data_IF_191840851192
#
_entry.id   IF_191840851192
#
_cell.length_a   1.000
_cell.length_b   1.000
_cell.length_c   1.000
_cell.angle_alpha   90.00
_cell.angle_beta   90.00
_cell.angle_gamma   90.00
#
_symmetry.space_group_name_H-M   'P 1'
#
loop_
_entity.id
_entity.type
_entity.pdbx_description
1 polymer ?
#
# COMPACT_ATOMS: atom_id res chain seq x y z
N UNK A 1 11.73 -5.35 10.88
CA UNK A 1 11.97 -4.89 9.69
C UNK A 1 10.82 -4.73 8.93
N UNK A 2 10.10 -3.20 9.24
CA UNK A 2 8.71 -3.17 8.46
C UNK A 2 9.43 -3.18 6.85
N UNK A 3 8.68 -3.82 6.34
CA UNK A 3 9.31 -3.88 4.60
C UNK A 3 8.32 -2.98 3.86
N UNK A 4 7.99 -2.69 1.94
CA UNK A 4 6.48 -1.78 2.10
C UNK A 4 5.66 -1.71 2.13
N UNK A 5 5.04 -3.43 2.43
CA UNK A 5 3.49 -3.51 2.46
C UNK A 5 3.25 -3.56 4.00
N UNK A 6 3.78 -3.53 5.37
CA UNK A 6 3.65 -3.18 6.09
C UNK A 6 3.16 -1.68 6.38
N UNK A 7 4.57 -0.69 5.79
CA UNK A 7 4.35 0.22 5.52
C UNK A 7 2.45 0.53 4.74
N UNK A 8 2.42 0.40 3.92
CA UNK A 8 1.01 0.77 3.33
C UNK A 8 -0.32 0.23 4.13
N UNK A 9 -0.22 -0.75 4.95
CA UNK A 9 -1.33 -1.51 5.81
C UNK A 9 -1.45 -0.48 7.57
N UNK A 10 -0.05 -0.06 7.61
CA UNK A 10 -0.01 0.97 8.66
C UNK A 10 -0.92 2.00 8.36
N UNK A 11 -0.13 2.52 6.87
CA UNK A 11 -0.94 3.47 6.52
C UNK A 11 -2.85 3.89 6.60
N UNK A 12 -3.09 2.86 6.19
CA UNK A 12 -4.55 2.34 5.94
C UNK A 12 -5.15 2.49 7.14
N UNK A 13 -4.49 1.80 8.33
CA UNK A 13 -4.96 1.70 9.87
C UNK A 13 -4.87 2.70 10.31
N UNK A 14 -3.68 3.34 10.02
CA UNK A 14 -3.39 4.64 10.94
C UNK A 14 -4.60 6.12 10.59
N UNK A 15 -4.69 5.87 8.92
CA UNK A 15 -6.02 6.72 8.56
C UNK A 15 -7.61 6.47 8.62
N UNK A 16 -7.58 4.97 9.18
CA UNK A 16 -8.73 4.52 9.10
C UNK A 16 -10.00 4.33 7.89
N UNK A 17 -8.86 4.18 6.87
CA UNK A 17 -9.30 4.06 5.36
C UNK A 17 -9.81 2.58 4.93
N UNK A 18 -10.69 2.51 4.70
CA UNK A 18 -11.42 0.71 3.95
C UNK A 18 -10.32 0.38 2.82
N UNK A 19 -10.02 -0.80 2.64
CA UNK A 19 -9.36 -1.61 1.77
C UNK A 19 -10.39 -0.95 0.35
N UNK A 20 -11.60 -0.85 0.39
CA UNK A 20 -11.99 -0.95 -1.16
C UNK A 20 -11.97 0.59 -1.91
N UNK A 21 -11.93 1.90 -0.56
CA UNK A 21 -11.99 2.57 -1.07
C UNK A 21 -10.39 3.18 -1.96
N UNK A 22 -9.41 2.84 -0.66
CA UNK A 22 -7.93 2.98 -1.18
C UNK A 22 -8.12 1.79 -2.57
N UNK A 23 -8.35 1.01 -2.89
CA UNK A 23 -8.26 0.18 -3.98
C UNK A 23 -9.00 0.73 -5.58
N UNK A 24 -9.72 1.21 -5.23
CA UNK A 24 -10.91 1.79 -5.95
C UNK A 24 -9.81 3.15 -6.46
N UNK A 25 -8.98 4.03 -5.65
CA UNK A 25 -8.08 5.43 -5.87
C UNK A 25 -7.08 4.84 -6.71
N UNK A 26 -6.03 3.58 -6.10
CA UNK A 26 -5.02 3.53 -6.53
C UNK A 26 -5.26 2.80 -8.26
N UNK A 27 -6.87 2.37 -8.54
CA UNK A 27 -6.90 1.54 -9.90
C UNK A 27 -6.87 0.50 -9.65
N UNK A 28 -7.27 -0.51 -8.29
CA UNK A 28 -6.99 -1.79 -8.33
C UNK A 28 -8.15 -2.08 -7.82
N UNK A 29 -8.28 -3.56 -7.54
CA UNK A 29 -9.41 -4.61 -6.99
C UNK A 29 -9.58 -4.36 -5.64
N UNK A 30 -10.43 -4.60 -4.98
CA UNK A 30 -10.45 -5.36 -3.23
C UNK A 30 -9.63 -6.48 -2.73
N UNK A 31 -9.80 -6.99 -4.01
CA UNK A 31 -8.97 -9.18 -4.84
C UNK A 31 -7.28 -8.85 -4.49
N UNK A 32 -7.42 -7.57 -5.13
CA UNK A 32 -5.76 -6.83 -5.14
C UNK A 32 -4.93 -7.06 -3.89
N UNK A 33 -5.86 -6.02 -3.01
CA UNK A 33 -5.13 -5.34 -2.08
C UNK A 33 -5.18 -7.23 -0.63
N UNK A 34 -5.90 -7.87 -0.74
CA UNK A 34 -6.19 -9.29 -0.55
C UNK A 34 -5.06 -10.06 -0.46
N UNK A 35 -4.74 -9.90 -2.01
CA UNK A 35 -3.18 -10.76 -2.47
C UNK A 35 -2.88 -10.53 -1.77
N UNK A 36 -2.39 -9.05 -1.40
CA UNK A 36 -1.04 -8.47 -1.08
C UNK A 36 -0.48 -9.18 0.78
N UNK A 37 -2.02 -9.29 1.01
CA UNK A 37 -2.26 -9.41 2.42
C UNK A 37 -1.65 -11.22 3.01
N UNK A 38 -1.92 -11.34 1.66
CA UNK A 38 -1.50 -13.25 1.56
C UNK A 38 -0.61 -13.46 1.56
N UNK A 39 0.25 -12.73 0.98
CA UNK A 39 2.09 -12.66 0.12
C UNK A 39 1.40 -13.55 -1.34
N UNK A 40 0.18 -13.43 -1.87
CA UNK A 40 0.32 -13.76 -3.39
C UNK A 40 0.58 -13.08 -4.55
N UNK A 41 0.93 -11.53 -4.61
CA UNK A 41 1.24 -10.96 -4.41
C UNK A 41 2.22 -9.78 -4.33
N UNK A 42 3.46 -9.38 -5.24
CA UNK A 42 3.85 -8.15 -4.55
C UNK A 42 3.35 -7.26 -5.56
N UNK A 43 2.65 -6.71 -6.56
CA UNK A 43 1.74 -6.15 -7.46
C UNK A 43 1.80 -4.37 -7.42
N UNK A 44 1.68 -4.29 -5.12
CA UNK A 44 1.54 -3.19 -5.14
C UNK A 44 3.11 -2.60 -5.25
N UNK A 45 4.44 -2.73 -5.82
CA UNK A 45 5.33 -2.26 -6.31
C UNK A 45 5.11 -1.56 -7.74
N UNK A 46 4.36 -1.96 -8.15
CA UNK A 46 3.37 -0.78 -9.47
C UNK A 46 2.93 -0.03 -9.13
N UNK A 47 2.27 0.05 -8.20
CA UNK A 47 1.16 1.19 -7.88
C UNK A 47 1.96 2.06 -6.82
N UNK A 48 3.42 2.07 -6.60
CA UNK A 48 3.96 2.90 -5.51
C UNK A 48 3.60 4.32 -5.57
N UNK A 49 3.87 4.87 -6.92
CA UNK A 49 4.07 6.25 -6.62
C UNK A 49 2.23 6.97 -6.45
N UNK A 50 1.42 6.08 -7.22
CA UNK A 50 -0.30 6.28 -7.12
C UNK A 50 -0.47 6.02 -5.21
N UNK A 51 -0.20 4.95 -4.82
CA UNK A 51 -0.07 4.88 -3.25
C UNK A 51 0.85 6.13 -2.35
N UNK A 52 2.21 6.43 -3.20
CA UNK A 52 2.64 7.52 -2.39
C UNK A 52 1.74 8.46 -2.58
N UNK A 53 0.70 9.04 -3.54
CA UNK A 53 0.09 10.31 -3.98
C UNK A 53 -1.35 9.83 -2.98
N UNK A 54 -1.84 8.92 -3.13
CA UNK A 54 -3.20 9.11 -2.04
C UNK A 54 -2.90 9.16 -0.91
N UNK A 55 -1.58 8.77 -0.15
CA UNK A 55 -1.46 8.90 1.32
C UNK A 55 -0.80 10.04 1.78
N UNK A 56 -0.39 11.17 0.69
CA UNK A 56 0.69 12.37 0.47
C UNK A 56 1.95 12.12 1.09
N UNK A 57 2.96 11.17 1.03
CA UNK A 57 3.75 10.38 1.22
C UNK A 57 4.93 10.67 0.07
N UNK A 58 6.14 10.46 0.78
CA UNK A 58 7.43 9.87 -0.84
C UNK A 58 7.21 8.55 -0.97
N UNK A 59 7.22 8.25 -2.59
CA UNK A 59 7.69 6.75 -3.04
C UNK A 59 8.68 6.17 -2.18
N UNK A 60 10.21 6.88 -1.76
CA UNK A 60 11.23 6.64 -1.00
C UNK A 60 10.84 6.27 0.21
N UNK A 61 9.89 6.79 1.27
CA UNK A 61 9.46 6.72 2.30
C UNK A 61 8.68 5.22 2.68
N UNK A 62 8.40 4.71 1.32
CA UNK A 62 7.24 3.67 1.02
C UNK A 62 8.72 2.40 1.24
N UNK A 63 9.24 2.66 0.46
CA UNK A 63 10.84 1.84 -0.03
C UNK A 63 11.43 1.80 0.64
N UNK A 64 11.96 2.46 1.60
CA UNK A 64 13.11 2.56 2.55
C UNK A 64 13.27 1.24 3.38
N UNK A 65 13.93 0.26 3.71
CA UNK A 65 14.05 -0.47 4.80
C UNK A 65 14.79 -0.10 5.72
N UNK A 66 14.21 -0.24 6.77
CA UNK A 66 14.52 0.69 8.43
C UNK A 66 15.61 -0.48 8.77
N UNK A 67 16.99 -0.08 8.32
CA UNK A 67 18.35 -0.83 8.64
C UNK A 67 18.45 -1.42 10.45
#
# INVERSE_FOLDING_TARGET
MLNTLDKILSLLTEKGIQQKTFAENIGVTKHTITDWKNGRSKSYMKYIDKIADFFDVSADYLLEKNR
#
